data_IF_293446296456
#
_entry.id   IF_293446296456
#
_cell.length_a   1.000
_cell.length_b   1.000
_cell.length_c   1.000
_cell.angle_alpha   90.00
_cell.angle_beta   90.00
_cell.angle_gamma   90.00
#
_symmetry.space_group_name_H-M   'P 1'
#
loop_
_entity.id
_entity.type
_entity.pdbx_description
1 polymer ?
#
# COMPACT_ATOMS: atom_id res chain seq x y z
N UNK A 1 1.00 24.26 4.60
CA UNK A 1 1.06 24.03 6.64
C UNK A 1 -0.15 23.06 6.60
N UNK A 2 0.26 21.53 6.92
CA UNK A 2 -0.62 20.92 6.87
C UNK A 2 -1.34 21.00 8.18
N UNK A 3 -2.79 20.83 8.66
CA UNK A 3 -3.66 21.28 9.12
C UNK A 3 -3.19 20.27 10.65
N UNK A 4 -2.99 20.83 11.70
CA UNK A 4 -2.19 19.56 12.91
C UNK A 4 -3.70 19.01 13.63
N UNK A 5 -3.86 17.40 12.39
CA UNK A 5 -4.32 16.65 12.89
C UNK A 5 -3.88 15.77 13.71
N UNK A 6 -4.48 15.41 15.09
CA UNK A 6 -3.65 14.39 16.30
C UNK A 6 -3.80 12.95 15.14
N UNK A 7 -3.81 12.87 13.84
CA UNK A 7 -4.20 11.32 13.52
C UNK A 7 -2.18 11.10 13.59
N UNK A 8 -1.74 9.55 13.94
CA UNK A 8 -0.77 9.14 14.07
C UNK A 8 -0.66 8.22 12.47
N UNK A 9 0.47 8.50 11.71
CA UNK A 9 0.91 7.87 10.59
C UNK A 9 1.98 7.25 10.64
N UNK A 10 1.61 5.73 10.18
CA UNK A 10 2.17 4.31 10.25
C UNK A 10 3.18 4.48 8.74
N UNK A 11 4.02 4.47 8.56
CA UNK A 11 3.98 3.97 6.78
C UNK A 11 5.32 2.64 7.15
N UNK A 12 4.71 2.10 5.65
CA UNK A 12 5.37 0.45 5.47
C UNK A 12 5.73 0.59 4.11
N UNK A 13 7.18 0.89 4.31
CA UNK A 13 8.17 0.77 3.22
C UNK A 13 8.60 -0.95 2.61
N UNK A 14 8.18 -1.33 2.13
CA UNK A 14 8.81 -2.83 1.73
C UNK A 14 10.30 -2.58 0.98
N UNK A 15 11.26 -3.07 1.28
CA UNK A 15 12.52 -2.40 1.00
C UNK A 15 13.26 -4.04 0.24
N UNK A 16 14.18 -4.08 -0.80
CA UNK A 16 14.88 -4.75 -1.10
C UNK A 16 16.34 -4.51 -2.33
N UNK A 17 17.15 -4.21 -1.70
CA UNK A 17 17.98 -3.81 -2.51
C UNK A 17 17.90 -2.44 -3.31
N UNK A 18 17.88 -1.54 -1.98
CA UNK A 18 17.20 0.20 -2.47
C UNK A 18 18.60 0.74 -1.89
N UNK A 19 19.46 0.51 -1.77
CA UNK A 19 20.95 1.67 -0.75
C UNK A 19 20.58 3.21 -1.40
N UNK A 20 20.41 2.41 -3.10
CA UNK A 20 20.72 4.20 -3.87
C UNK A 20 20.17 5.35 -4.07
N UNK A 21 18.14 4.78 -3.01
CA UNK A 21 17.64 5.69 -3.08
C UNK A 21 16.92 5.72 -1.83
N UNK A 22 16.81 5.14 -0.56
CA UNK A 22 16.29 5.00 0.66
C UNK A 22 16.61 5.97 1.64
N UNK A 23 18.62 6.16 1.18
CA UNK A 23 18.61 7.73 2.67
C UNK A 23 18.13 8.86 1.90
N UNK A 24 18.03 9.29 0.48
CA UNK A 24 16.68 10.71 -0.43
C UNK A 24 15.50 10.43 0.14
N UNK A 25 14.82 8.98 0.44
CA UNK A 25 13.99 8.94 0.69
C UNK A 25 13.09 9.41 2.57
N UNK A 26 13.74 8.68 3.19
CA UNK A 26 14.38 9.02 4.52
C UNK A 26 14.49 10.08 4.72
N UNK A 27 15.49 10.90 4.65
CA UNK A 27 15.63 12.17 4.44
C UNK A 27 14.33 13.58 3.93
N UNK A 28 13.44 13.12 3.21
CA UNK A 28 12.12 13.35 2.98
C UNK A 28 11.31 13.34 3.65
N UNK A 29 10.99 12.29 4.62
CA UNK A 29 10.53 12.00 6.19
C UNK A 29 10.36 12.66 6.96
N UNK A 30 11.75 13.06 7.34
CA UNK A 30 12.21 14.34 8.69
C UNK A 30 11.56 15.28 7.69
N UNK A 31 12.04 15.76 6.54
CA UNK A 31 11.24 17.06 6.59
C UNK A 31 9.81 17.21 6.34
N UNK A 32 9.13 16.15 6.20
CA UNK A 32 7.81 15.89 6.73
C UNK A 32 6.90 16.13 7.58
N UNK A 33 7.71 15.52 8.35
CA UNK A 33 7.94 15.63 10.02
C UNK A 33 7.68 16.93 10.71
N UNK A 34 8.68 17.79 9.94
CA UNK A 34 9.38 18.96 10.69
C UNK A 34 7.92 20.14 9.82
N UNK A 35 7.59 19.42 8.65
CA UNK A 35 6.15 20.52 8.11
C UNK A 35 4.61 20.05 9.08
N UNK A 36 5.16 18.87 10.44
CA UNK A 36 3.98 18.85 11.11
C UNK A 36 3.22 17.57 11.00
N UNK A 37 3.47 16.37 10.01
CA UNK A 37 2.88 15.03 9.94
C UNK A 37 3.21 14.50 10.75
N UNK A 38 2.62 13.96 11.70
CA UNK A 38 3.09 13.00 13.25
C UNK A 38 3.29 11.80 12.44
N UNK A 39 4.80 11.08 12.50
CA UNK A 39 5.26 9.71 11.92
C UNK A 39 5.09 9.72 13.33
N UNK A 40 4.33 8.04 13.34
CA UNK A 40 4.23 7.37 14.76
C UNK A 40 5.35 6.00 14.56
N UNK A 41 5.34 5.44 13.32
CA UNK A 41 6.58 4.46 12.81
C UNK A 41 6.50 4.27 11.55
N UNK A 42 7.84 4.61 10.99
CA UNK A 42 8.29 3.93 9.27
C UNK A 42 8.92 2.77 9.52
N UNK A 43 7.92 1.84 9.18
CA UNK A 43 8.41 0.40 8.89
C UNK A 43 9.24 0.42 8.09
N UNK A 44 10.31 -0.18 8.45
CA UNK A 44 11.26 -1.02 6.69
C UNK A 44 10.99 -2.23 6.96
N UNK A 45 10.29 -3.03 5.88
CA UNK A 45 10.76 -3.87 5.56
C UNK A 45 11.28 -4.41 4.99
N UNK A 46 12.41 -5.02 5.57
CA UNK A 46 13.88 -5.43 4.22
C UNK A 46 13.52 -7.06 4.13
N UNK A 47 13.51 -7.26 2.82
CA UNK A 47 13.21 -8.75 2.37
C UNK A 47 14.04 -9.17 1.73
N UNK A 48 15.48 -9.41 3.21
CA UNK A 48 17.10 -9.93 3.11
C UNK A 48 17.89 -9.29 1.98
N UNK A 49 17.70 -7.64 1.87
CA UNK A 49 18.44 -7.05 1.26
C UNK A 49 20.35 -7.58 1.41
N UNK A 50 21.27 -7.64 0.20
CA UNK A 50 22.39 -7.88 0.40
C UNK A 50 23.15 -6.48 0.14
N UNK A 51 22.86 -5.61 0.29
CA UNK A 51 23.48 -4.20 -0.35
C UNK A 51 23.03 -3.57 1.84
N UNK A 52 23.76 -1.86 1.51
CA UNK A 52 23.66 -1.55 2.69
C UNK A 52 22.23 -0.93 3.05
N UNK A 53 20.50 -1.21 2.49
CA UNK A 53 19.48 -0.86 2.62
C UNK A 53 19.50 -0.59 4.55
N UNK A 54 19.76 -2.00 5.15
CA UNK A 54 19.55 -2.05 6.57
C UNK A 54 20.47 -1.48 6.63
N UNK A 55 21.64 -0.85 7.04
CA UNK A 55 22.23 0.07 7.64
C UNK A 55 22.21 1.38 7.54
N UNK A 56 21.46 1.71 6.15
CA UNK A 56 20.67 3.54 6.16
C UNK A 56 19.67 3.45 7.27
N UNK A 57 19.08 2.73 6.53
CA UNK A 57 17.47 2.68 7.81
C UNK A 57 17.91 2.45 9.01
N UNK A 58 18.92 1.75 9.76
CA UNK A 58 19.32 1.52 11.01
C UNK A 58 20.12 3.16 11.49
N UNK A 59 20.83 3.71 10.85
CA UNK A 59 21.24 5.06 11.10
C UNK A 59 19.90 6.08 11.29
N UNK A 60 19.08 6.07 10.61
CA UNK A 60 17.89 6.97 10.71
C UNK A 60 16.95 6.49 12.05
N UNK A 61 17.30 5.86 12.66
CA UNK A 61 16.77 5.71 14.21
C UNK A 61 16.89 6.80 15.19
N UNK A 62 17.43 7.47 15.05
CA UNK A 62 18.12 8.61 15.90
C UNK A 62 17.28 9.74 15.15
N UNK A 63 16.72 9.93 14.42
CA UNK A 63 16.35 11.18 13.79
C UNK A 63 14.78 11.04 13.12
N UNK A 64 14.07 9.70 12.99
CA UNK A 64 13.16 9.22 12.65
C UNK A 64 12.53 7.80 13.48
N UNK A 65 11.27 8.02 13.90
CA UNK A 65 10.58 6.75 14.56
C UNK A 65 10.89 5.41 13.63
N UNK A 66 12.39 5.21 13.20
CA UNK A 66 12.01 4.05 12.08
C UNK A 66 11.91 2.47 12.88
N UNK A 67 11.65 1.45 12.42
CA UNK A 67 12.05 -0.27 12.65
C UNK A 67 11.90 -0.84 11.67
N UNK A 68 13.04 -1.82 12.05
CA UNK A 68 13.25 -2.52 10.96
C UNK A 68 12.89 -3.93 11.20
N UNK A 69 11.73 -4.69 10.11
CA UNK A 69 11.72 -6.24 10.19
C UNK A 69 12.37 -6.54 8.45
N UNK A 70 12.79 -7.47 9.48
CA UNK A 70 14.12 -8.36 8.17
C UNK A 70 13.71 -9.67 7.83
N UNK A 71 13.30 -10.11 6.87
CA UNK A 71 13.38 -11.40 6.18
C UNK A 71 14.68 -11.96 6.03
N UNK A 72 15.21 -13.65 6.38
CA UNK A 72 15.83 -13.89 6.25
C UNK A 72 16.44 -14.25 5.07
N UNK A 73 15.76 -14.31 3.73
CA UNK A 73 15.66 -14.23 2.18
C UNK A 73 14.72 -13.41 1.94
N UNK A 74 14.74 -13.53 0.72
CA UNK A 74 13.70 -12.41 -0.39
C UNK A 74 12.55 -13.45 -0.81
N UNK A 75 11.28 -12.79 0.03
CA UNK A 75 9.99 -13.18 -0.12
C UNK A 75 8.95 -12.58 -1.11
N UNK A 76 9.50 -11.85 -1.90
CA UNK A 76 8.95 -11.20 -2.83
C UNK A 76 8.29 -10.12 -2.20
N UNK A 77 7.94 -8.79 -3.23
CA UNK A 77 6.79 -7.85 -2.43
C UNK A 77 5.31 -8.43 -1.96
N UNK A 78 4.90 -8.76 -2.51
CA UNK A 78 3.66 -9.43 -1.82
C UNK A 78 3.72 -9.80 -0.30
N UNK A 79 4.81 -10.97 -0.10
CA UNK A 79 5.17 -10.91 1.36
C UNK A 79 5.15 -10.28 2.49
N UNK A 80 6.37 -9.15 1.54
CA UNK A 80 6.87 -7.80 2.88
C UNK A 80 5.65 -7.08 2.61
N UNK A 81 5.19 -6.89 1.81
CA UNK A 81 4.09 -5.52 2.35
C UNK A 81 2.80 -6.11 3.15
N UNK A 82 2.62 -7.28 2.95
CA UNK A 82 1.58 -8.17 3.68
C UNK A 82 2.47 -8.22 5.28
N UNK A 83 3.67 -8.82 5.20
CA UNK A 83 3.67 -8.65 7.10
C UNK A 83 3.90 -7.04 7.24
N UNK A 84 4.24 -6.28 6.26
CA UNK A 84 4.68 -4.87 7.41
C UNK A 84 3.04 -4.51 7.70
N UNK A 85 2.19 -4.83 6.49
CA UNK A 85 0.66 -4.11 7.03
C UNK A 85 -0.08 -4.60 8.24
N UNK A 86 0.45 -6.06 8.32
CA UNK A 86 -0.19 -6.77 9.20
C UNK A 86 0.29 -6.68 10.62
N UNK A 87 1.80 -6.20 10.70
CA UNK A 87 2.66 -5.74 11.88
C UNK A 87 2.02 -4.28 12.39
N UNK A 88 1.63 -3.28 11.11
CA UNK A 88 1.84 -1.98 11.64
C UNK A 88 0.18 -1.97 12.19
N UNK A 89 -0.91 -2.49 11.52
CA UNK A 89 -2.50 -3.13 11.80
C UNK A 89 -2.70 -3.46 13.37
N UNK A 90 -1.89 -4.26 14.19
CA UNK A 90 -1.84 -4.86 15.41
C UNK A 90 -1.27 -4.01 16.36
N UNK A 91 -0.64 -2.57 15.77
CA UNK A 91 0.27 -2.06 17.06
C UNK A 91 -0.75 -0.44 16.98
N UNK A 92 -1.47 -0.20 15.83
CA UNK A 92 -2.12 1.23 15.30
C UNK A 92 -3.75 1.01 15.79
N UNK A 93 -3.74 2.54 16.35
CA UNK A 93 -5.06 3.07 16.71
C UNK A 93 -6.02 2.87 15.83
N UNK A 94 -7.22 2.28 15.69
CA UNK A 94 -8.21 2.33 15.18
C UNK A 94 -8.68 4.15 14.43
N UNK A 95 -8.03 4.88 14.72
CA UNK A 95 -7.92 6.42 14.30
C UNK A 95 -7.05 6.55 13.64
N UNK A 96 -5.72 5.92 13.58
CA UNK A 96 -4.79 6.04 13.18
C UNK A 96 -4.29 5.88 11.43
N UNK A 97 -3.80 6.29 10.55
CA UNK A 97 -3.21 6.27 9.48
C UNK A 97 -2.23 5.88 9.67
N UNK A 98 -2.71 4.29 8.41
CA UNK A 98 -1.20 3.04 7.78
C UNK A 98 -1.47 3.89 6.28
N UNK A 99 0.34 4.22 6.17
CA UNK A 99 0.64 4.57 4.49
C UNK A 99 1.35 3.14 4.43
N UNK A 100 1.23 2.89 3.12
CA UNK A 100 1.78 2.01 1.90
C UNK A 100 2.70 2.67 0.61
N UNK A 101 4.11 2.80 0.89
CA UNK A 101 4.32 3.13 -0.40
C UNK A 101 5.99 2.36 -0.56
N UNK A 102 6.63 2.46 -2.18
CA UNK A 102 7.62 1.89 -2.55
C UNK A 102 8.77 2.83 -2.14
N UNK A 103 9.70 1.84 -1.52
CA UNK A 103 11.30 2.59 -0.99
C UNK A 103 12.10 3.17 -2.16
N UNK A 104 11.38 3.32 -3.40
CA UNK A 104 12.89 3.51 -4.51
C UNK A 104 12.66 5.48 -4.80
N UNK A 105 12.41 6.03 -3.98
CA UNK A 105 11.94 6.97 -3.69
C UNK A 105 11.39 7.81 -5.30
N UNK A 106 10.71 7.29 -6.11
CA UNK A 106 9.74 7.50 -6.90
C UNK A 106 8.73 8.32 -6.61
N UNK A 107 8.01 7.88 -5.15
CA UNK A 107 7.10 8.39 -4.80
C UNK A 107 6.99 9.59 -4.09
N UNK A 108 6.37 10.77 -4.20
CA UNK A 108 6.86 11.97 -3.43
C UNK A 108 6.23 11.84 -1.81
N UNK A 109 6.78 11.27 -0.69
CA UNK A 109 5.89 11.38 0.96
C UNK A 109 5.34 13.21 1.08
N UNK A 110 5.94 13.99 0.62
CA UNK A 110 5.02 15.49 0.93
C UNK A 110 3.14 15.01 0.61
N UNK A 111 2.99 13.87 -0.52
CA UNK A 111 1.61 13.61 -0.79
C UNK A 111 0.88 13.36 0.62
N UNK A 112 1.28 12.32 1.34
CA UNK A 112 0.64 11.94 2.36
C UNK A 112 -0.35 13.41 3.06
N UNK A 113 -0.23 14.13 3.35
CA UNK A 113 -0.47 15.28 3.73
C UNK A 113 -2.10 15.76 2.97
N UNK A 114 -2.30 15.50 1.82
CA UNK A 114 -3.35 15.62 1.02
C UNK A 114 -4.02 13.83 1.14
N UNK A 115 -3.88 13.66 1.17
CA UNK A 115 -3.85 12.11 1.50
C UNK A 115 -4.82 11.71 3.10
N UNK A 116 -4.09 12.37 3.82
CA UNK A 116 -5.00 13.05 5.30
C UNK A 116 -5.94 13.57 4.83
N UNK A 117 -5.68 14.98 4.47
CA UNK A 117 -7.25 15.20 3.83
C UNK A 117 -8.23 14.89 3.40
N UNK A 118 -7.86 13.74 2.74
CA UNK A 118 -8.98 13.16 1.88
C UNK A 118 -9.38 11.91 2.66
N UNK A 119 -8.36 11.36 3.84
CA UNK A 119 -9.24 10.40 4.60
C UNK A 119 -10.36 11.65 5.87
N UNK A 120 -9.47 12.74 6.07
CA UNK A 120 -10.35 13.21 6.82
C UNK A 120 -12.06 13.96 6.64
N UNK A 121 -11.99 13.90 4.93
CA UNK A 121 -13.47 14.15 4.56
C UNK A 121 -13.85 13.03 4.40
N UNK A 122 -13.49 11.64 5.18
CA UNK A 122 -14.77 10.51 5.02
C UNK A 122 -14.04 9.30 4.23
N UNK A 123 -13.16 9.60 3.44
CA UNK A 123 -12.61 8.05 2.84
C UNK A 123 -12.18 7.40 3.81
N UNK A 124 -11.96 5.62 3.53
CA UNK A 124 -10.98 5.03 4.28
C UNK A 124 -9.88 4.76 3.58
N UNK A 125 -9.88 4.47 2.60
CA UNK A 125 -8.72 4.39 1.88
C UNK A 125 -8.37 5.35 0.50
N UNK A 126 -7.40 5.54 0.93
CA UNK A 126 -6.32 7.04 -0.18
C UNK A 126 -5.60 6.10 -0.98
N UNK A 127 -5.42 6.64 -2.88
CA UNK A 127 -5.01 6.09 -3.74
C UNK A 127 -4.31 7.13 -4.35
N UNK A 128 -2.79 7.28 -4.25
CA UNK A 128 -2.23 8.23 -5.43
C UNK A 128 -2.25 7.50 -7.02
N UNK A 129 -3.40 8.34 -7.36
CA UNK A 129 -3.15 7.60 -8.56
C UNK A 129 -2.61 8.21 -9.83
N UNK A 130 -2.22 7.49 -11.07
CA UNK A 130 -1.32 7.97 -11.81
C UNK A 130 -2.84 8.31 -13.19
N UNK A 131 -4.21 8.32 -13.11
CA UNK A 131 -5.49 8.74 -13.56
C UNK A 131 -5.98 9.87 -13.15
N UNK A 132 -5.42 10.54 -12.36
CA UNK A 132 -6.22 11.87 -11.72
C UNK A 132 -5.59 12.95 -12.66
N UNK A 133 -6.71 13.61 -13.22
CA UNK A 133 -6.39 14.88 -14.26
C UNK A 133 -5.30 16.03 -13.99
N UNK A 134 -4.74 15.58 -13.05
CA UNK A 134 -3.55 16.71 -12.27
C UNK A 134 -2.25 16.01 -12.16
N UNK A 135 -2.53 14.26 -12.50
CA UNK A 135 -1.08 13.39 -12.18
C UNK A 135 -0.66 13.44 -13.58
N UNK A 136 1.01 13.46 -12.70
CA UNK A 136 2.27 13.32 -14.04
C UNK A 136 2.78 11.97 -13.54
N UNK A 137 3.18 11.85 -14.99
CA UNK A 137 4.25 10.50 -14.84
C UNK A 137 5.38 10.58 -15.51
N UNK A 138 6.55 10.84 -15.09
CA UNK A 138 7.81 11.04 -15.78
C UNK A 138 8.98 10.05 -16.15
N UNK A 139 9.02 9.45 -17.09
CA UNK A 139 10.36 8.51 -17.45
C UNK A 139 9.94 7.03 -17.27
N UNK A 140 8.77 6.59 -18.07
CA UNK A 140 7.67 5.72 -18.25
C UNK A 140 7.74 5.11 -19.42
N UNK A 141 8.17 3.81 -20.00
CA UNK A 141 8.09 3.35 -20.76
C UNK A 141 6.56 3.13 -21.51
N UNK A 142 6.27 3.79 -22.78
CA UNK A 142 5.32 3.06 -23.78
C UNK A 142 4.47 1.99 -23.30
N UNK A 143 5.20 0.78 -22.83
CA UNK A 143 4.93 -0.52 -23.45
C UNK A 143 3.91 -0.73 -21.71
N UNK A 144 4.67 0.30 -20.47
CA UNK A 144 4.67 0.06 -19.07
C UNK A 144 3.15 1.29 -19.13
N UNK A 145 3.15 1.69 -19.99
CA UNK A 145 2.00 3.02 -19.86
C UNK A 145 0.69 2.13 -20.49
N UNK A 146 0.74 1.16 -21.61
CA UNK A 146 -0.33 0.64 -22.17
C UNK A 146 -0.62 -0.28 -21.66
N UNK A 147 0.46 -1.30 -20.89
CA UNK A 147 -0.24 -2.55 -19.27
C UNK A 147 -1.01 -1.91 -18.45
N UNK A 148 -0.31 -0.91 -18.02
CA UNK A 148 -1.32 0.01 -17.01
C UNK A 148 -2.23 0.33 -17.51
N UNK A 149 -2.63 0.57 -18.34
CA UNK A 149 -4.04 1.12 -18.79
C UNK A 149 -4.52 -0.12 -19.15
N UNK A 150 -4.30 -1.01 -19.73
CA UNK A 150 -4.88 -2.34 -19.87
C UNK A 150 -5.54 -2.77 -18.46
N UNK A 151 -4.44 -3.17 -17.37
CA UNK A 151 -5.02 -3.68 -16.24
C UNK A 151 -6.15 -3.05 -15.70
N UNK A 152 -5.95 -1.34 -15.49
CA UNK A 152 -7.07 -0.43 -15.18
C UNK A 152 -7.93 -1.12 -15.83
N UNK A 153 -8.47 -1.49 -17.59
CA UNK A 153 -9.62 -1.28 -17.65
C UNK A 153 -10.35 -2.82 -16.94
N UNK A 154 -9.16 -4.24 -17.38
CA UNK A 154 -9.40 -5.17 -15.96
C UNK A 154 -10.55 -4.99 -15.23
N UNK A 155 -9.92 -4.50 -14.26
CA UNK A 155 -10.45 -3.83 -12.72
C UNK A 155 -11.51 -3.46 -12.86
N UNK A 156 -11.75 -2.16 -13.93
CA UNK A 156 -12.66 -2.05 -13.70
C UNK A 156 -14.56 -2.22 -13.81
N UNK A 157 -13.46 -3.51 -15.16
CA UNK A 157 -15.19 -4.20 -15.71
C UNK A 157 -15.20 -5.46 -14.73
N UNK A 158 -13.97 -6.10 -14.41
CA UNK A 158 -14.88 -7.40 -13.68
C UNK A 158 -14.78 -7.30 -12.56
N UNK A 159 -14.39 -6.09 -11.24
CA UNK A 159 -13.99 -5.79 -10.04
C UNK A 159 -14.19 -4.17 -9.95
N UNK A 160 -15.13 -3.32 -9.77
CA UNK A 160 -15.47 -2.07 -10.01
C UNK A 160 -15.38 -1.63 -8.49
N UNK A 161 -14.55 -1.17 -8.52
CA UNK A 161 -14.43 -0.20 -6.87
C UNK A 161 -14.85 1.40 -7.10
N UNK A 162 -16.20 1.87 -6.66
CA UNK A 162 -16.61 3.06 -6.85
C UNK A 162 -15.19 3.75 -6.68
N UNK A 163 -15.10 5.29 -7.73
CA UNK A 163 -13.90 6.33 -7.47
C UNK A 163 -13.00 5.78 -7.51
N UNK A 164 -12.34 4.71 -7.69
CA UNK A 164 -11.23 3.78 -7.91
C UNK A 164 -10.89 3.42 -9.33
N UNK A 165 -9.68 4.32 -10.14
CA UNK A 165 -9.15 3.85 -11.39
C UNK A 165 -7.87 3.14 -11.63
N UNK A 166 -6.86 3.69 -10.17
CA UNK A 166 -5.27 3.01 -10.01
C UNK A 166 -5.65 1.91 -9.11
N UNK A 167 -5.66 0.66 -9.50
CA UNK A 167 -5.82 -0.41 -8.92
C UNK A 167 -4.35 -1.04 -8.34
N UNK A 168 -3.64 -0.23 -9.19
CA UNK A 168 -1.58 -1.15 -9.38
C UNK A 168 -0.89 -0.45 -7.96
N UNK A 169 -1.13 1.18 -8.05
CA UNK A 169 -0.08 1.32 -7.23
C UNK A 169 0.07 1.18 -5.93
N UNK A 170 1.65 0.93 -5.07
CA UNK A 170 1.31 1.01 -4.49
C UNK A 170 1.29 1.59 -2.94
N UNK A 171 1.30 3.38 -3.80
CA UNK A 171 1.32 4.29 -2.32
C UNK A 171 -0.04 4.35 -2.29
N UNK A 172 -0.39 4.12 -0.73
CA UNK A 172 -1.87 4.01 -0.56
C UNK A 172 -2.22 5.09 1.16
N UNK A 173 -3.01 5.35 0.90
CA UNK A 173 -2.96 5.78 3.04
C UNK A 173 -4.76 5.05 3.10
N UNK A 174 -4.55 4.09 4.30
CA UNK A 174 -5.51 3.59 4.83
C UNK A 174 -6.35 4.04 6.44
N UNK A 175 -7.50 4.25 6.49
CA UNK A 175 -7.65 4.21 8.02
C UNK A 175 -7.17 3.06 8.51
N UNK A 176 -6.18 2.79 9.80
CA UNK A 176 -5.75 1.57 10.54
C UNK A 176 -7.42 0.85 10.79
N UNK A 177 -8.61 1.15 11.07
CA UNK A 177 -9.43 0.10 11.33
C UNK A 177 -9.72 -0.36 9.56
N UNK A 178 -10.22 0.23 8.94
CA UNK A 178 -10.48 -0.55 7.59
C UNK A 178 -9.32 -1.86 6.89
N UNK A 179 -8.25 -1.30 7.59
CA UNK A 179 -6.97 -2.48 7.50
C UNK A 179 -7.25 -3.94 8.65
N UNK A 180 -7.20 -3.71 10.04
CA UNK A 180 -7.64 -4.59 10.80
C UNK A 180 -8.78 -5.36 10.15
N UNK A 181 -10.39 -4.70 10.10
CA UNK A 181 -11.53 -5.14 9.62
C UNK A 181 -11.07 -6.26 8.67
N UNK A 182 -10.73 -5.76 7.44
CA UNK A 182 -10.02 -6.42 6.53
C UNK A 182 -9.02 -7.56 6.56
N UNK A 183 -8.29 -7.42 7.65
CA UNK A 183 -7.11 -8.83 8.43
C UNK A 183 -8.00 -9.57 8.76
N UNK A 184 -9.23 -9.47 9.96
CA UNK A 184 -10.02 -10.17 10.54
C UNK A 184 -10.88 -10.97 9.64
N UNK A 185 -11.14 -10.14 8.36
CA UNK A 185 -12.29 -10.56 7.28
C UNK A 185 -11.85 -11.97 6.42
N UNK A 186 -10.47 -11.81 6.20
CA UNK A 186 -9.56 -12.81 5.67
C UNK A 186 -8.60 -13.47 6.42
N UNK A 187 -8.95 -13.89 7.71
CA UNK A 187 -8.27 -14.74 8.67
C UNK A 187 -6.46 -14.40 8.64
N UNK A 188 -6.50 -13.15 8.64
CA UNK A 188 -5.30 -12.57 8.89
C UNK A 188 -4.21 -12.03 7.78
N UNK A 189 -4.80 -12.35 6.73
CA UNK A 189 -4.09 -12.29 5.07
C UNK A 189 -5.00 -11.51 4.30
N UNK A 190 -4.36 -10.04 3.87
CA UNK A 190 -4.91 -9.58 2.93
C UNK A 190 -4.27 -9.68 1.05
N UNK A 191 -3.20 -10.73 1.10
CA UNK A 191 -3.51 -10.76 -0.68
C UNK A 191 -2.21 -12.27 -0.32
N UNK A 192 -2.45 -13.09 -1.49
CA UNK A 192 -1.98 -14.30 -1.68
C UNK A 192 -0.83 -14.35 -2.98
N UNK A 193 -0.67 -12.94 -3.33
CA UNK A 193 -0.40 -12.90 -4.93
C UNK A 193 1.69 -12.43 -4.20
N UNK A 194 2.64 -13.15 -4.99
CA UNK A 194 3.99 -13.21 -4.35
C UNK A 194 4.25 -11.75 -4.91
N UNK A 195 3.77 -11.25 -6.40
CA UNK A 195 4.53 -10.44 -7.35
C UNK A 195 3.31 -8.95 -6.77
N UNK A 196 3.60 -8.04 -7.80
CA UNK A 196 3.34 -6.60 -7.98
C UNK A 196 1.45 -6.50 -8.03
N UNK A 197 0.67 -7.71 -8.37
CA UNK A 197 -0.85 -8.15 -8.02
C UNK A 197 -1.03 -7.71 -7.44
N UNK A 198 -0.29 -8.23 -5.72
CA UNK A 198 -0.21 -8.28 -4.21
C UNK A 198 -1.36 -6.68 -4.39
N UNK A 199 -0.70 -5.50 -4.83
CA UNK A 199 -1.29 -4.25 -4.88
C UNK A 199 -2.34 -4.02 -4.74
N UNK A 200 -3.28 -4.49 -5.97
CA UNK A 200 -4.37 -5.22 -6.43
C UNK A 200 -5.18 -5.80 -5.45
N UNK A 201 -5.11 -7.09 -5.04
CA UNK A 201 -5.61 -7.94 -3.79
C UNK A 201 -5.80 -7.22 -2.89
N UNK A 202 -4.99 -6.45 -2.09
CA UNK A 202 -5.12 -5.48 -0.61
C UNK A 202 -6.03 -4.57 -0.74
N UNK A 203 -6.28 -4.02 -2.01
CA UNK A 203 -7.00 -2.90 -2.28
C UNK A 203 -8.75 -3.54 -2.27
N UNK A 204 -8.77 -4.69 -3.51
CA UNK A 204 -9.84 -5.49 -3.28
C UNK A 204 -10.24 -6.18 -1.68
N UNK A 205 -9.30 -6.62 -1.13
CA UNK A 205 -9.90 -7.64 0.31
C UNK A 205 -10.28 -6.15 0.99
N UNK A 206 -9.90 -4.82 1.16
CA UNK A 206 -9.98 -3.77 2.17
C UNK A 206 -11.86 -3.50 1.40
N UNK A 207 -11.19 -3.08 0.13
CA UNK A 207 -13.10 -2.27 -0.07
C UNK A 207 -13.90 -3.45 0.04
N UNK A 208 -13.57 -4.79 -0.06
CA UNK A 208 -14.72 -5.75 0.24
C UNK A 208 -15.47 -5.40 1.23
N UNK A 209 -15.03 -4.44 2.18
CA UNK A 209 -15.04 -4.38 3.30
C UNK A 209 -16.23 -3.36 3.35
N UNK A 210 -16.99 -2.44 2.40
CA UNK A 210 -17.56 -1.48 2.14
C UNK A 210 -16.66 -0.04 2.23
N UNK A 211 -14.99 -0.18 2.66
CA UNK A 211 -14.37 1.06 2.62
C UNK A 211 -14.57 1.80 2.08
N UNK A 212 -14.86 2.70 2.20
CA UNK A 212 -14.92 4.41 0.52
C UNK A 212 -13.60 4.40 0.02
N UNK A 213 -13.91 4.34 -0.58
CA UNK A 213 -12.38 4.54 -1.64
C UNK A 213 -12.37 5.61 -2.37
N UNK A 214 -11.02 6.45 -2.37
CA UNK A 214 -10.55 8.04 -3.84
C UNK A 214 -9.26 8.24 -3.90
N UNK A 215 -9.10 8.68 -4.42
CA UNK A 215 -7.78 9.06 -4.95
C UNK A 215 -7.26 10.65 -5.19
N UNK A 216 -6.16 10.93 -5.08
CA UNK A 216 -5.62 11.72 -5.21
C UNK A 216 -4.34 11.82 -5.97
N UNK A 217 -3.81 13.06 -7.26
CA UNK A 217 -3.09 13.19 -8.26
C UNK A 217 -2.10 12.38 -7.93
N UNK A 218 -0.80 11.70 -8.54
CA UNK A 218 0.46 11.49 -8.35
C UNK A 218 1.51 11.90 -8.98
N UNK A 219 2.37 12.66 -8.59
CA UNK A 219 3.25 13.17 -9.54
C UNK A 219 4.42 12.28 -9.34
N UNK A 220 4.34 10.76 -10.08
CA UNK A 220 5.39 9.92 -10.50
C UNK A 220 6.91 10.51 -11.17
N UNK A 221 7.96 10.10 -10.49
CA UNK A 221 9.05 10.92 -11.40
C UNK A 221 10.13 9.42 -11.01
N UNK A 222 9.97 8.74 -11.92
CA UNK A 222 10.77 7.76 -12.25
C UNK A 222 12.19 7.78 -12.63
N UNK A 223 12.69 8.97 -12.77
CA UNK A 223 14.50 9.46 -12.79
C UNK A 223 14.73 9.09 -11.62
N UNK A 224 14.16 9.12 -10.50
CA UNK A 224 14.88 9.42 -8.81
C UNK A 224 15.29 7.89 -8.86
N UNK A 225 14.56 7.12 -9.49
CA UNK A 225 14.91 5.36 -9.16
C UNK A 225 16.41 4.72 -9.09
N UNK A 226 16.88 4.73 -7.88
CA UNK A 226 18.50 4.30 -8.00
C UNK A 226 18.87 2.84 -8.43
N UNK A 227 17.57 2.36 -9.25
CA UNK A 227 18.44 1.42 -10.51
C UNK A 227 17.00 0.32 -11.15
N UNK A 228 17.48 -0.53 -11.96
CA UNK A 228 16.79 -1.09 -12.97
C UNK A 228 15.40 -1.15 -12.38
N UNK A 229 14.23 -1.29 -12.88
CA UNK A 229 12.88 -1.98 -12.19
C UNK A 229 13.21 -3.70 -12.39
N UNK A 230 12.58 -4.39 -11.15
CA UNK A 230 12.83 -5.40 -10.68
C UNK A 230 11.44 -6.03 -11.44
N UNK A 231 9.89 -5.40 -11.92
CA UNK A 231 8.79 -5.86 -12.17
C UNK A 231 9.09 -7.05 -13.49
N UNK A 232 8.51 -8.09 -13.47
CA UNK A 232 8.36 -8.47 -14.51
C UNK A 232 6.70 -8.49 -15.58
N UNK A 233 7.04 -7.55 -16.28
CA UNK A 233 5.79 -6.94 -17.10
C UNK A 233 4.93 -7.75 -17.38
N UNK A 234 4.96 -8.80 -18.25
CA UNK A 234 4.28 -10.13 -18.98
C UNK A 234 3.83 -10.82 -18.05
N UNK A 235 4.39 -11.46 -16.60
CA UNK A 235 3.73 -12.10 -15.78
C UNK A 235 3.07 -11.74 -15.13
N UNK A 236 3.27 -10.21 -14.54
CA UNK A 236 2.30 -9.26 -13.99
C UNK A 236 1.12 -9.02 -14.51
N UNK A 237 0.98 -8.70 -15.95
CA UNK A 237 -0.39 -8.83 -16.45
C UNK A 237 -1.25 -9.89 -16.57
N UNK A 238 -0.69 -11.57 -16.44
CA UNK A 238 -1.52 -12.35 -17.04
C UNK A 238 -1.90 -12.90 -15.20
N UNK A 239 -1.37 -12.60 -13.95
CA UNK A 239 -2.02 -12.53 -12.91
C UNK A 239 -2.65 -11.39 -12.14
N UNK A 240 -2.56 -10.23 -12.69
CA UNK A 240 -3.47 -9.03 -12.62
C UNK A 240 -5.12 -9.62 -13.20
N UNK A 241 -4.90 -10.72 -14.70
CA UNK A 241 -6.28 -10.89 -15.65
C UNK A 241 -6.76 -12.24 -14.25
N UNK A 242 -6.33 -13.02 -13.77
CA UNK A 242 -6.60 -14.10 -13.15
C UNK A 242 -6.80 -13.52 -11.99
N UNK A 243 -6.48 -12.31 -10.90
CA UNK A 243 -6.94 -12.17 -9.95
C UNK A 243 -8.35 -11.60 -9.90
N UNK A 244 -8.11 -10.52 -11.05
CA UNK A 244 -9.42 -10.11 -11.03
C UNK A 244 -11.06 -11.00 -11.88
N UNK A 245 -10.61 -12.06 -12.35
CA UNK A 245 -11.44 -13.01 -12.62
C UNK A 245 -11.79 -13.96 -11.59
N UNK A 246 -10.84 -13.80 -10.32
CA UNK A 246 -11.13 -14.69 -9.28
C UNK A 246 -11.80 -14.42 -8.65
N UNK A 247 -11.48 -12.91 -8.17
CA UNK A 247 -12.30 -12.04 -7.32
C UNK A 247 -14.18 -11.81 -7.73
N UNK A 248 -14.07 -11.63 -9.09
CA UNK A 248 -14.89 -11.70 -9.92
C UNK A 248 -16.41 -12.77 -9.63
N UNK A 249 -15.57 -14.07 -9.34
CA UNK A 249 -16.24 -15.63 -9.32
C UNK A 249 -16.66 -15.45 -7.22
N UNK A 250 -15.57 -15.12 -6.63
CA UNK A 250 -16.04 -15.53 -5.66
C UNK A 250 -17.08 -13.83 -4.67
N UNK A 251 -16.75 -13.14 -5.49
CA UNK A 251 -18.02 -11.78 -5.33
C UNK A 251 -19.86 -12.41 -6.14
N UNK A 252 -19.75 -13.66 -6.50
CA UNK A 252 -20.70 -14.14 -7.13
C UNK A 252 -21.23 -15.55 -6.38
N UNK A 253 -20.56 -16.02 -5.36
CA UNK A 253 -20.64 -17.01 -4.82
C UNK A 253 -21.55 -16.66 -4.17
N UNK A 254 -22.66 -17.64 -3.51
CA UNK A 254 -23.57 -17.19 -2.40
C UNK A 254 -23.07 -17.24 -1.34
N UNK A 255 -23.39 -16.34 -0.43
CA UNK A 255 -22.81 -16.35 0.89
C UNK A 255 -23.28 -17.32 1.94
N UNK A 256 -22.11 -18.20 2.54
CA UNK A 256 -22.44 -18.82 3.62
C UNK A 256 -23.81 -19.18 4.34
N UNK A 257 -24.88 -19.60 4.22
CA UNK A 257 -26.54 -19.34 4.89
C UNK A 257 -24.96 -18.81 6.54
N UNK A 258 -25.76 -18.23 7.44
CA UNK A 258 -25.28 -17.66 8.96
C UNK A 258 -25.84 -19.14 9.59
N UNK A 259 -24.72 -20.13 10.15
CA UNK A 259 -25.11 -20.92 11.02
C UNK A 259 -25.93 -20.14 12.24
N UNK A 260 -27.19 -21.02 12.77
CA UNK A 260 -27.72 -20.22 13.46
C UNK A 260 -27.14 -20.64 14.42
N UNK A 261 -26.42 -19.98 15.83
CA UNK A 261 -25.76 -19.63 16.81
C UNK A 261 -26.83 -20.62 17.75
N UNK A 262 -26.19 -22.00 18.15
CA UNK A 262 -26.49 -22.95 19.22
C UNK A 262 -26.88 -21.41 20.65
N UNK A 263 -27.96 -22.14 21.04
CA UNK A 263 -28.23 -21.49 22.49
C UNK A 263 -27.33 -21.61 23.50
N UNK A 264 -26.40 -21.02 24.07
CA UNK A 264 -25.64 -21.67 25.47
C UNK A 264 -26.65 -22.20 25.95
N UNK A 265 -26.39 -23.47 26.07
CA UNK A 265 -27.07 -24.00 27.39
C UNK A 265 -26.45 -24.00 28.64
N UNK A 266 -27.40 -22.91 30.11
CA UNK A 266 -27.14 -22.91 30.80
C UNK A 266 -27.13 -24.06 31.99
N UNK A 267 -25.85 -24.14 32.26
CA UNK A 267 -26.19 -25.27 33.17
C UNK A 267 -25.69 -24.03 34.89
#
# INVERSE_FOLDING_TARGET
MYARTNTQVHVVLPVYNEAGSLESLLSRFERLAEEGVRLARILVVDDGSVDRSAAIAQAFRNRLPVEILTHSTNQGLGRTIQDGLAYIASLAAPSDVVVSMDADDTHPPELIGSMLEALENGLDIVIASRYQRSARVEGLSRVRIATSYGARAVFQVLTPIPNVRDYTCGFRAYRAEALQMALVRNGGRLSRERGFACMAEILLAVAAGGARCGEVPLVLNYRRKGGPSKMNVPGTALHIVQLAMRWRLQARAPKPKDQPTQPRRSA
#
